data_IF_316089825469
#
_entry.id   IF_316089825469
#
_cell.length_a   1.000
_cell.length_b   1.000
_cell.length_c   1.000
_cell.angle_alpha   90.00
_cell.angle_beta   90.00
_cell.angle_gamma   90.00
#
_symmetry.space_group_name_H-M   'P 1'
#
loop_
_entity.id
_entity.type
_entity.pdbx_description
1 polymer ?
#
# COMPACT_ATOMS: atom_id res chain seq x y z
N UNK A 1 -10.99 0.78 -8.18
CA UNK A 1 -9.98 -0.40 -7.28
C UNK A 1 -8.71 -0.84 -8.17
N UNK A 2 -7.78 -0.24 -7.26
CA UNK A 2 -6.57 -0.23 -7.50
C UNK A 2 -5.66 -1.70 -7.81
N UNK A 3 -5.35 -2.19 -8.85
CA UNK A 3 -4.43 -3.12 -8.90
C UNK A 3 -3.14 -2.56 -9.30
N UNK A 4 -2.42 -2.86 -8.27
CA UNK A 4 -1.19 -2.21 -8.51
C UNK A 4 -0.09 -3.02 -9.42
N UNK A 5 -0.17 -3.40 -10.46
CA UNK A 5 0.69 -4.41 -11.85
C UNK A 5 2.03 -4.24 -11.16
N UNK A 6 3.05 -5.16 -10.79
CA UNK A 6 3.92 -5.39 -11.22
C UNK A 6 4.51 -5.42 -12.11
N UNK A 7 5.25 -5.28 -13.32
CA UNK A 7 5.59 -5.69 -14.95
C UNK A 7 6.49 -7.04 -14.88
N UNK A 8 5.89 -7.63 -15.60
CA UNK A 8 6.94 -9.09 -15.48
C UNK A 8 7.64 -8.78 -16.86
N UNK A 9 8.93 -9.63 -16.56
CA UNK A 9 10.04 -9.22 -18.07
C UNK A 9 10.43 -10.78 -17.32
N UNK A 10 9.57 -11.39 -18.23
CA UNK A 10 10.47 -13.15 -19.01
C UNK A 10 11.58 -12.24 -19.93
N UNK A 11 13.12 -13.42 -19.46
CA UNK A 11 13.86 -13.66 -20.35
C UNK A 11 14.75 -14.99 -19.43
N UNK A 12 14.64 -16.13 -20.59
CA UNK A 12 15.53 -17.42 -20.56
C UNK A 12 16.96 -17.02 -20.01
N UNK A 13 17.68 -17.78 -19.23
CA UNK A 13 18.48 -17.97 -18.85
C UNK A 13 18.88 -19.86 -18.14
N UNK A 14 19.40 -20.56 -19.04
CA UNK A 14 20.25 -21.73 -18.20
C UNK A 14 21.73 -21.39 -17.64
N UNK A 15 21.89 -22.18 -16.78
CA UNK A 15 23.60 -22.71 -16.10
C UNK A 15 23.39 -21.23 -14.79
N UNK A 16 22.71 -21.92 -13.90
CA UNK A 16 23.87 -22.32 -12.30
C UNK A 16 24.29 -20.96 -11.66
N UNK A 17 23.19 -20.06 -11.38
CA UNK A 17 22.86 -18.77 -10.54
C UNK A 17 21.31 -19.16 -9.38
N UNK A 18 21.56 -19.32 -8.25
CA UNK A 18 20.02 -19.20 -7.87
C UNK A 18 19.18 -17.88 -7.87
N UNK A 19 18.47 -18.12 -8.52
CA UNK A 19 17.47 -16.62 -9.01
C UNK A 19 16.59 -16.62 -8.01
N UNK A 20 16.56 -16.05 -6.91
CA UNK A 20 15.74 -15.49 -6.10
C UNK A 20 14.19 -14.87 -6.43
N UNK A 21 13.71 -15.50 -7.36
CA UNK A 21 12.77 -15.68 -8.09
C UNK A 21 11.31 -15.09 -7.05
N UNK A 22 11.13 -14.03 -7.04
CA UNK A 22 9.79 -12.97 -5.91
C UNK A 22 8.58 -13.01 -6.77
N UNK A 23 7.87 -13.98 -5.93
CA UNK A 23 6.43 -14.05 -6.55
C UNK A 23 5.75 -12.91 -6.08
N UNK A 24 4.62 -11.91 -7.38
CA UNK A 24 3.99 -10.80 -7.05
C UNK A 24 3.58 -10.83 -5.75
N UNK A 25 3.17 -9.86 -5.10
CA UNK A 25 2.10 -9.79 -3.43
C UNK A 25 1.10 -9.85 -3.91
N UNK A 26 0.56 -11.51 -3.51
CA UNK A 26 -0.82 -11.37 -3.79
C UNK A 26 -2.13 -10.53 -2.55
N UNK A 27 -2.57 -10.10 -2.96
CA UNK A 27 -3.38 -9.97 -1.60
C UNK A 27 -4.64 -10.49 -1.76
N UNK A 28 -4.83 -11.78 -0.51
CA UNK A 28 -6.43 -12.52 -0.68
C UNK A 28 -7.06 -11.16 -1.07
N UNK A 29 -8.43 -12.14 -1.94
CA UNK A 29 -9.88 -11.36 -1.88
C UNK A 29 -10.91 -11.99 -1.53
N UNK A 30 -10.42 -13.21 -0.54
CA UNK A 30 -11.38 -13.92 -0.21
C UNK A 30 -10.89 -14.60 1.59
N UNK A 31 -11.48 -15.02 1.94
CA UNK A 31 -10.73 -15.48 3.22
C UNK A 31 -10.38 -17.16 2.95
N UNK A 32 -11.28 -17.74 2.23
CA UNK A 32 -10.35 -19.30 1.88
C UNK A 32 -8.92 -18.67 1.36
N UNK A 33 -8.84 -17.91 0.31
CA UNK A 33 -7.24 -17.87 -0.39
C UNK A 33 -6.42 -17.25 0.44
N UNK A 34 -6.81 -16.46 1.80
CA UNK A 34 -6.14 -16.06 2.81
C UNK A 34 -5.61 -17.43 3.70
N UNK A 35 -6.57 -18.54 3.72
CA UNK A 35 -6.59 -19.72 4.53
C UNK A 35 -5.10 -20.44 4.13
N UNK A 36 -5.34 -20.39 3.07
CA UNK A 36 -4.68 -21.79 1.79
C UNK A 36 -2.86 -20.76 1.83
N UNK A 37 -3.18 -19.80 1.99
CA UNK A 37 -1.53 -19.51 1.53
C UNK A 37 -0.94 -18.69 3.29
N UNK A 38 -1.81 -19.08 4.03
CA UNK A 38 -1.47 -19.00 5.37
C UNK A 38 -0.68 -20.03 6.07
N UNK A 39 -1.38 -20.96 5.26
CA UNK A 39 -0.74 -22.37 5.57
C UNK A 39 0.03 -23.15 4.74
N UNK A 40 0.38 -22.60 3.45
CA UNK A 40 1.89 -22.37 2.68
C UNK A 40 3.33 -22.22 3.66
N UNK A 41 2.49 -20.49 4.22
CA UNK A 41 3.36 -19.85 4.71
C UNK A 41 4.16 -20.24 5.91
N UNK A 42 3.07 -20.93 6.78
CA UNK A 42 3.70 -22.01 7.77
C UNK A 42 4.74 -23.00 7.55
N UNK A 43 4.46 -23.12 6.21
CA UNK A 43 5.50 -24.46 5.94
C UNK A 43 6.98 -24.25 5.61
N UNK A 44 6.79 -22.66 5.00
CA UNK A 44 7.74 -21.73 4.95
C UNK A 44 8.67 -21.52 5.68
N UNK A 45 7.77 -20.92 6.76
CA UNK A 45 8.03 -20.04 8.04
C UNK A 45 7.91 -21.02 9.38
N UNK A 46 8.32 -22.31 9.61
CA UNK A 46 7.65 -22.78 10.45
C UNK A 46 8.04 -22.24 12.03
N UNK A 47 9.23 -21.20 12.27
CA UNK A 47 9.27 -20.89 13.18
C UNK A 47 9.56 -19.44 13.37
N UNK A 48 8.45 -18.33 11.99
CA UNK A 48 8.23 -17.20 11.60
C UNK A 48 9.64 -16.26 11.04
N UNK A 49 9.71 -15.03 11.33
CA UNK A 49 10.85 -14.40 10.24
C UNK A 49 12.11 -14.61 11.26
N UNK A 50 12.91 -14.72 10.98
CA UNK A 50 14.62 -14.99 11.87
C UNK A 50 15.03 -13.72 12.31
N UNK A 51 14.19 -12.65 11.83
CA UNK A 51 14.37 -11.40 12.41
C UNK A 51 13.09 -10.61 13.07
N UNK A 52 13.35 -9.81 13.59
CA UNK A 52 11.97 -9.02 14.70
C UNK A 52 12.39 -7.47 13.59
N UNK A 53 10.91 -7.10 12.81
CA UNK A 53 10.44 -6.28 12.17
C UNK A 53 10.88 -5.26 13.03
N UNK A 54 11.37 -4.26 12.55
CA UNK A 54 11.81 -2.44 12.61
C UNK A 54 10.98 -1.32 12.13
N UNK A 55 10.89 -0.47 12.96
CA UNK A 55 10.55 1.03 11.93
C UNK A 55 11.35 0.79 11.05
N UNK A 56 10.78 1.20 9.83
CA UNK A 56 11.44 1.74 8.09
C UNK A 56 12.53 2.80 8.37
N UNK A 57 13.31 2.92 7.91
CA UNK A 57 14.41 3.94 7.56
C UNK A 57 14.46 4.14 6.50
N UNK A 58 14.53 5.03 5.55
CA UNK A 58 14.40 5.28 3.79
C UNK A 58 16.05 4.81 4.10
N UNK A 59 16.62 3.63 2.89
CA UNK A 59 17.98 4.12 2.70
C UNK A 59 18.03 4.01 1.53
N UNK A 60 19.53 4.86 0.93
CA UNK A 60 19.42 5.34 0.02
C UNK A 60 19.40 3.72 -0.92
N UNK A 61 18.93 3.60 -2.37
CA UNK A 61 18.62 2.63 -2.85
C UNK A 61 19.66 2.77 -4.25
N UNK A 62 20.86 3.32 -3.75
CA UNK A 62 21.50 3.45 -4.88
C UNK A 62 22.92 2.45 -4.51
N UNK A 63 24.23 2.10 -5.56
CA UNK A 63 25.43 1.61 -4.92
C UNK A 63 26.24 2.40 -4.21
N UNK A 64 26.51 2.08 -3.08
CA UNK A 64 27.84 2.48 -2.77
C UNK A 64 29.45 2.76 -2.67
N UNK A 65 30.45 3.27 -2.38
CA UNK A 65 31.71 3.14 -2.73
C UNK A 65 32.48 1.85 -1.74
N UNK A 66 31.60 1.99 -0.75
CA UNK A 66 31.89 0.73 0.01
C UNK A 66 31.45 -0.96 -0.31
N UNK A 67 30.74 -0.54 -1.23
CA UNK A 67 30.34 -1.83 -1.40
C UNK A 67 31.06 -2.31 -3.00
N UNK A 68 32.56 -1.30 -2.95
CA UNK A 68 33.02 -1.85 -4.05
C UNK A 68 34.07 -2.82 -3.83
N UNK A 69 34.08 -3.94 -5.14
CA UNK A 69 35.25 -4.76 -4.63
C UNK A 69 36.14 -5.17 -5.67
N UNK A 70 37.38 -4.30 -5.40
CA UNK A 70 38.28 -4.11 -5.93
C UNK A 70 39.80 -3.98 -5.35
N UNK A 71 40.29 -4.99 -5.83
CA UNK A 71 41.46 -5.15 -4.85
C UNK A 71 42.98 -4.31 -5.28
N UNK A 72 42.89 -3.82 -6.54
CA UNK A 72 43.84 -2.76 -7.86
C UNK A 72 43.87 -1.83 -6.95
N UNK A 73 44.46 -1.09 -6.18
CA UNK A 73 44.69 0.65 -5.47
C UNK A 73 43.94 1.23 -6.82
N UNK A 74 44.83 1.25 -8.14
CA UNK A 74 44.69 2.41 -9.03
C UNK A 74 43.44 2.17 -9.22
N UNK A 75 42.68 1.26 -9.83
CA UNK A 75 41.54 1.12 -9.85
C UNK A 75 40.19 1.84 -8.64
N UNK A 76 41.02 1.28 -7.58
CA UNK A 76 40.31 1.88 -6.40
C UNK A 76 39.94 3.06 -6.34
N UNK A 77 41.06 4.16 -6.72
CA UNK A 77 41.41 5.76 -6.70
C UNK A 77 40.34 5.77 -8.14
N UNK A 78 40.20 5.15 -8.69
CA UNK A 78 39.44 5.75 -10.06
C UNK A 78 38.24 5.56 -10.19
N UNK A 79 37.72 4.67 -8.88
CA UNK A 79 36.15 4.43 -8.54
C UNK A 79 35.34 5.57 -8.28
N UNK A 80 36.66 6.52 -7.53
CA UNK A 80 36.23 8.15 -6.93
C UNK A 80 35.86 8.74 -7.79
N UNK A 81 36.20 8.77 -9.06
CA UNK A 81 35.49 9.41 -10.30
C UNK A 81 34.40 9.05 -10.71
N UNK A 82 33.81 8.11 -10.09
CA UNK A 82 32.43 7.50 -10.61
C UNK A 82 31.65 7.94 -9.20
N UNK A 83 31.65 8.90 -8.30
CA UNK A 83 30.77 9.08 -7.39
C UNK A 83 30.15 10.80 -7.74
N UNK A 84 28.90 10.39 -7.57
CA UNK A 84 27.53 11.95 -8.27
C UNK A 84 27.93 12.72 -6.57
N UNK A 85 28.60 14.17 -7.27
CA UNK A 85 28.82 15.39 -6.17
C UNK A 85 27.69 15.78 -6.07
N UNK A 86 26.44 15.31 -6.19
CA UNK A 86 24.95 15.45 -5.09
C UNK A 86 24.58 14.78 -4.20
N UNK A 87 24.26 13.07 -4.19
CA UNK A 87 23.82 12.45 -3.73
C UNK A 87 25.12 11.50 -3.32
N UNK A 88 25.92 11.46 -3.52
CA UNK A 88 27.50 10.98 -2.99
C UNK A 88 27.26 9.35 -2.98
N UNK A 89 27.12 8.69 -3.33
CA UNK A 89 26.87 7.46 -4.16
C UNK A 89 27.47 6.95 -5.34
N UNK A 90 27.56 6.16 -5.83
CA UNK A 90 27.92 5.26 -7.20
C UNK A 90 26.89 5.83 -8.29
N UNK A 91 27.09 6.83 -9.25
CA UNK A 91 26.13 7.61 -10.40
C UNK A 91 25.73 6.38 -10.91
N UNK A 92 24.32 6.64 -11.18
CA UNK A 92 23.28 5.89 -11.69
C UNK A 92 22.57 6.89 -12.70
N UNK A 93 22.89 6.29 -14.37
CA UNK A 93 22.50 7.18 -14.96
C UNK A 93 23.02 8.23 -15.60
N UNK A 94 24.79 7.67 -15.36
CA UNK A 94 25.46 8.95 -15.66
C UNK A 94 25.45 10.17 -16.50
N UNK A 95 25.27 11.08 -16.12
CA UNK A 95 25.12 12.57 -16.78
C UNK A 95 26.98 13.34 -16.36
N UNK A 96 27.75 14.04 -17.39
CA UNK A 96 28.51 14.51 -17.14
C UNK A 96 28.95 15.86 -18.00
N UNK A 97 29.31 17.13 -17.11
CA UNK A 97 29.16 18.13 -16.93
C UNK A 97 30.17 18.86 -18.17
N UNK A 98 29.78 19.33 -19.66
CA UNK A 98 30.66 19.83 -20.37
C UNK A 98 31.90 20.40 -20.18
N UNK A 99 32.22 21.58 -19.04
CA UNK A 99 32.97 22.15 -18.54
C UNK A 99 34.05 21.20 -17.19
N UNK A 100 33.30 20.75 -15.97
CA UNK A 100 34.53 20.33 -15.49
C UNK A 100 34.26 18.61 -15.49
N UNK A 101 33.77 17.59 -16.35
CA UNK A 101 33.67 16.74 -16.65
C UNK A 101 33.54 15.45 -15.19
N UNK A 102 32.33 16.40 -14.66
CA UNK A 102 31.96 15.32 -13.13
C UNK A 102 31.22 15.22 -13.61
N UNK A 103 30.66 13.92 -13.12
CA UNK A 103 29.22 12.91 -12.83
C UNK A 103 28.37 13.24 -12.37
N UNK A 104 27.13 12.88 -12.54
CA UNK A 104 26.04 13.04 -11.53
C UNK A 104 24.76 12.37 -12.33
N UNK A 105 23.86 11.50 -11.06
CA UNK A 105 22.89 10.85 -11.60
C UNK A 105 21.96 11.98 -12.39
N UNK A 106 21.37 11.28 -13.50
CA UNK A 106 20.31 12.10 -14.18
C UNK A 106 19.30 12.26 -13.19
N UNK A 107 18.34 11.65 -12.17
CA UNK A 107 17.80 11.73 -11.77
C UNK A 107 18.15 13.07 -10.13
N UNK A 108 19.19 12.43 -9.61
CA UNK A 108 19.94 13.93 -8.97
C UNK A 108 20.00 15.17 -9.71
N UNK A 109 20.73 15.62 -11.03
CA UNK A 109 20.54 16.32 -11.83
C UNK A 109 19.46 17.57 -12.09
N UNK A 110 18.47 16.27 -12.62
CA UNK A 110 17.01 16.90 -13.27
C UNK A 110 16.70 17.85 -11.64
N UNK A 111 16.52 17.38 -10.65
CA UNK A 111 16.33 18.06 -9.21
C UNK A 111 16.73 19.02 -8.99
N UNK A 112 18.37 19.05 -9.31
CA UNK A 112 18.99 20.60 -9.34
C UNK A 112 18.80 21.28 -10.22
N UNK A 113 18.78 21.44 -11.42
CA UNK A 113 18.12 21.76 -12.69
C UNK A 113 17.02 22.91 -12.47
N UNK A 114 15.49 22.13 -11.44
CA UNK A 114 14.48 22.32 -11.34
C UNK A 114 15.06 24.02 -10.26
N UNK A 115 15.89 23.87 -9.69
CA UNK A 115 16.11 24.99 -8.85
C UNK A 115 17.24 25.81 -9.39
N UNK A 116 18.60 24.87 -10.08
CA UNK A 116 19.44 25.83 -10.31
C UNK A 116 20.19 25.40 -11.74
N UNK A 117 20.11 26.71 -12.81
CA UNK A 117 20.77 26.28 -13.67
C UNK A 117 22.27 26.31 -13.61
N UNK A 118 22.87 25.85 -12.68
CA UNK A 118 24.70 25.97 -12.52
C UNK A 118 24.79 24.58 -12.10
N UNK A 119 26.31 24.62 -12.56
CA UNK A 119 26.71 22.94 -12.15
C UNK A 119 26.34 23.11 -10.49
N UNK A 120 26.71 21.76 -10.12
CA UNK A 120 26.83 21.67 -8.62
C UNK A 120 27.98 21.74 -8.26
N UNK A 121 29.10 21.61 -8.96
CA UNK A 121 30.62 21.86 -8.51
C UNK A 121 30.77 23.33 -8.87
N UNK A 122 30.09 24.01 -8.97
CA UNK A 122 29.94 25.41 -9.38
C UNK A 122 31.64 25.57 -10.24
N UNK A 123 31.38 24.69 -11.53
CA UNK A 123 32.74 25.52 -12.36
C UNK A 123 32.35 26.37 -12.98
N UNK A 124 33.78 26.78 -13.12
CA UNK A 124 33.81 28.51 -13.71
C UNK A 124 33.80 28.87 -15.34
N UNK A 125 33.48 28.18 -15.55
CA UNK A 125 33.07 28.47 -17.15
C UNK A 125 31.48 29.25 -17.38
N UNK A 126 31.88 30.09 -18.49
CA UNK A 126 30.53 30.87 -17.94
C UNK A 126 29.84 31.04 -19.26
N UNK A 127 30.22 29.57 -20.40
CA UNK A 127 28.77 29.54 -21.25
C UNK A 127 28.18 28.47 -20.91
N UNK A 128 26.79 28.42 -20.96
CA UNK A 128 25.83 27.34 -20.77
C UNK A 128 26.28 25.88 -20.48
N UNK A 129 26.00 25.93 -18.90
CA UNK A 129 26.28 24.05 -18.81
C UNK A 129 25.18 23.44 -19.10
N UNK A 130 26.20 22.45 -20.41
CA UNK A 130 25.24 21.51 -20.47
C UNK A 130 26.06 20.53 -20.43
N UNK A 131 24.95 19.07 -20.07
CA UNK A 131 25.33 17.98 -19.18
C UNK A 131 24.69 16.95 -20.71
N UNK A 132 25.78 15.86 -21.03
CA UNK A 132 25.65 15.11 -21.55
C UNK A 132 26.14 13.67 -21.29
N UNK A 133 25.48 12.39 -22.14
CA UNK A 133 25.82 11.14 -21.98
C UNK A 133 27.60 11.20 -22.00
N UNK A 134 27.75 10.59 -21.01
CA UNK A 134 29.69 10.23 -20.89
C UNK A 134 30.19 9.44 -21.98
N UNK A 135 31.28 9.50 -22.17
CA UNK A 135 31.83 9.50 -23.33
C UNK A 135 31.67 7.62 -23.11
N UNK A 136 32.31 6.78 -23.99
CA UNK A 136 32.43 5.40 -24.08
C UNK A 136 33.57 4.86 -23.17
N UNK A 137 34.65 5.25 -23.00
CA UNK A 137 35.57 4.73 -22.23
C UNK A 137 35.00 5.53 -20.73
N UNK A 138 34.21 6.11 -20.25
CA UNK A 138 34.14 6.44 -19.02
C UNK A 138 32.82 5.54 -18.60
N UNK A 139 32.14 5.55 -19.66
CA UNK A 139 31.14 4.53 -19.33
C UNK A 139 31.63 2.55 -19.44
N UNK A 140 32.31 2.42 -19.67
CA UNK A 140 33.29 1.11 -20.44
C UNK A 140 33.62 1.09 -18.81
N UNK A 141 34.58 1.74 -18.27
CA UNK A 141 35.34 2.17 -16.84
C UNK A 141 34.56 1.93 -15.95
N UNK A 142 33.18 2.43 -15.96
CA UNK A 142 32.12 2.24 -14.92
C UNK A 142 31.74 0.93 -15.02
N UNK A 143 31.62 0.16 -15.96
CA UNK A 143 31.10 -0.96 -15.97
C UNK A 143 32.01 -2.11 -15.74
N UNK A 144 33.55 -1.85 -15.33
CA UNK A 144 33.98 -2.70 -15.36
C UNK A 144 34.34 -2.82 -14.08
N UNK A 145 33.59 -2.08 -13.06
CA UNK A 145 33.90 -1.89 -11.47
C UNK A 145 33.24 -3.14 -11.04
N UNK A 146 33.39 -3.99 -9.79
CA UNK A 146 32.86 -5.09 -9.54
C UNK A 146 32.19 -4.49 -7.77
N UNK A 147 30.99 -5.02 -7.59
CA UNK A 147 30.40 -4.11 -6.06
C UNK A 147 29.89 -6.13 -5.66
N UNK A 148 29.92 -5.33 -4.07
CA UNK A 148 29.58 -6.86 -3.37
C UNK A 148 28.13 -5.88 -2.56
N UNK A 149 26.91 -6.62 -2.65
CA UNK A 149 25.77 -6.31 -1.84
C UNK A 149 26.32 -6.30 -0.34
N UNK A 150 25.95 -5.34 0.59
CA UNK A 150 26.44 -5.39 1.81
C UNK A 150 25.30 -5.71 2.63
N UNK A 151 24.05 -5.84 1.91
CA UNK A 151 23.00 -5.90 3.07
C UNK A 151 23.07 -7.79 3.78
N UNK A 152 22.71 -7.05 4.61
CA UNK A 152 22.94 -8.23 5.49
C UNK A 152 22.10 -10.05 5.27
N UNK A 153 22.53 -10.79 4.77
CA UNK A 153 22.42 -11.80 4.26
C UNK A 153 22.61 -12.47 3.18
N UNK A 154 22.53 -10.51 2.04
CA UNK A 154 23.23 -11.16 0.55
C UNK A 154 24.46 -11.35 0.46
N UNK A 155 25.03 -12.50 -0.67
CA UNK A 155 26.10 -13.02 -0.78
C UNK A 155 26.22 -12.31 -2.46
N UNK A 156 25.40 -11.16 -3.30
CA UNK A 156 25.50 -11.28 -4.53
C UNK A 156 26.87 -10.21 -4.70
N UNK A 157 27.72 -10.81 -5.37
CA UNK A 157 28.72 -9.91 -6.39
C UNK A 157 28.35 -9.97 -7.77
N UNK A 158 29.01 -8.47 -8.37
CA UNK A 158 28.35 -8.44 -10.00
C UNK A 158 29.27 -7.09 -10.89
N UNK A 159 29.62 -7.07 -11.62
CA UNK A 159 29.76 -6.03 -12.14
C UNK A 159 28.72 -4.54 -11.83
N UNK A 160 28.99 -3.69 -12.42
CA UNK A 160 28.17 -2.50 -12.18
C UNK A 160 26.68 -2.40 -12.78
N UNK A 161 26.48 -3.31 -13.89
CA UNK A 161 25.21 -3.05 -14.43
C UNK A 161 24.49 -4.10 -13.46
N UNK A 162 24.88 -5.76 -13.72
CA UNK A 162 24.14 -6.35 -12.60
C UNK A 162 24.02 -5.77 -11.36
N UNK A 163 24.50 -5.48 -10.76
CA UNK A 163 24.82 -4.43 -9.01
C UNK A 163 23.64 -3.38 -9.05
N UNK A 164 23.92 -2.60 -9.85
CA UNK A 164 22.38 -1.92 -10.14
C UNK A 164 20.96 -2.39 -10.16
N UNK A 165 20.84 -3.56 -11.10
CA UNK A 165 19.97 -4.40 -11.01
C UNK A 165 19.29 -4.87 -9.79
N UNK A 166 20.49 -5.82 -8.99
CA UNK A 166 20.85 -6.31 -8.37
C UNK A 166 20.18 -4.95 -6.88
N UNK A 167 20.56 -4.28 -6.55
CA UNK A 167 19.90 -3.42 -5.48
C UNK A 167 18.42 -2.90 -5.67
N UNK A 168 17.75 -2.88 -7.10
CA UNK A 168 16.44 -2.76 -6.84
C UNK A 168 15.51 -3.94 -6.65
N UNK A 169 16.27 -4.93 -6.88
CA UNK A 169 15.67 -6.27 -6.57
C UNK A 169 16.18 -6.99 -5.69
N UNK A 170 17.38 -6.77 -4.86
CA UNK A 170 17.76 -7.19 -3.71
C UNK A 170 16.34 -8.17 -2.61
N UNK A 171 16.49 -9.03 -2.59
CA UNK A 171 15.47 -10.08 -1.67
C UNK A 171 15.96 -9.65 -0.27
N UNK A 172 17.13 -9.47 0.54
CA UNK A 172 17.43 -9.46 1.57
C UNK A 172 17.34 -7.36 1.84
N UNK A 173 17.04 -6.43 1.00
CA UNK A 173 16.29 -5.21 1.09
C UNK A 173 15.25 -4.93 1.79
N UNK A 174 15.56 -4.18 2.96
CA UNK A 174 14.09 -3.65 3.69
C UNK A 174 13.62 -2.70 3.39
N UNK A 175 12.02 -3.09 2.84
CA UNK A 175 11.13 -2.28 2.14
C UNK A 175 10.05 -1.73 2.99
N UNK A 176 9.46 -0.08 3.07
CA UNK A 176 8.34 -0.08 3.78
C UNK A 176 7.09 -0.83 3.07
N UNK A 177 6.43 -1.53 4.45
CA UNK A 177 5.16 -2.13 4.76
C UNK A 177 4.08 -1.64 3.30
N UNK A 178 3.82 -2.39 2.49
CA UNK A 178 2.92 -1.73 1.17
C UNK A 178 1.62 -1.46 2.37
N UNK A 179 1.34 -1.70 3.14
CA UNK A 179 -0.12 -1.89 3.73
C UNK A 179 0.09 -0.33 4.39
N UNK A 180 1.48 -0.10 4.95
CA UNK A 180 1.98 1.50 5.59
C UNK A 180 1.64 1.32 6.91
N UNK A 181 2.04 -0.12 7.52
CA UNK A 181 2.39 -0.18 9.17
C UNK A 181 3.24 0.44 9.93
N UNK A 182 3.88 0.97 8.46
CA UNK A 182 5.20 1.77 9.10
C UNK A 182 6.55 0.68 9.55
N UNK A 183 6.17 -0.19 9.29
CA UNK A 183 8.03 -1.54 9.43
C UNK A 183 8.70 -1.38 8.10
N UNK A 184 10.12 -2.04 8.44
CA UNK A 184 10.48 -2.48 7.34
C UNK A 184 10.56 -3.83 7.41
N UNK A 185 10.48 -4.36 5.94
CA UNK A 185 10.37 -6.08 6.24
C UNK A 185 11.44 -6.25 4.74
N UNK A 186 12.02 -7.32 4.90
CA UNK A 186 12.96 -8.04 3.88
C UNK A 186 12.09 -8.12 2.99
N UNK A 187 12.39 -7.35 1.57
CA UNK A 187 11.54 -8.10 0.43
C UNK A 187 11.14 -9.51 -0.33
N UNK A 188 11.84 -10.37 0.36
CA UNK A 188 11.26 -11.92 0.11
C UNK A 188 10.46 -12.07 1.09
N UNK A 189 10.27 -11.17 2.46
CA UNK A 189 9.38 -11.68 3.95
C UNK A 189 8.22 -11.00 3.73
N UNK A 190 8.18 -10.02 2.52
CA UNK A 190 6.66 -8.97 2.67
C UNK A 190 5.86 -10.05 2.37
N UNK A 191 5.04 -11.18 1.82
CA UNK A 191 4.34 -11.56 1.81
C UNK A 191 3.59 -12.42 3.14
N UNK A 192 4.66 -13.13 3.68
CA UNK A 192 4.85 -13.72 4.95
C UNK A 192 4.27 -12.20 6.28
N UNK A 193 4.64 -11.21 6.35
CA UNK A 193 4.67 -10.06 7.27
C UNK A 193 3.48 -9.95 6.42
N UNK A 194 2.72 -9.38 5.39
CA UNK A 194 1.37 -9.01 5.47
C UNK A 194 0.09 -9.61 5.43
N UNK A 195 0.34 -11.25 5.05
CA UNK A 195 -0.66 -11.95 5.57
C UNK A 195 -1.13 -12.59 7.19
N UNK A 196 0.28 -12.73 8.31
CA UNK A 196 -0.15 -13.37 9.20
C UNK A 196 0.73 -11.78 10.24
N UNK A 197 1.23 -11.09 9.82
CA UNK A 197 1.68 -10.01 11.10
C UNK A 197 1.07 -8.17 11.24
N UNK A 198 0.83 -8.20 9.58
CA UNK A 198 0.69 -6.67 9.38
C UNK A 198 -1.15 -6.46 9.82
N UNK A 199 -1.14 -5.48 10.87
CA UNK A 199 -2.63 -4.97 11.62
C UNK A 199 -3.01 -4.38 10.74
N UNK A 200 -2.60 -3.85 9.66
CA UNK A 200 -3.39 -3.20 8.69
C UNK A 200 -3.90 -4.24 6.84
N UNK A 201 -3.75 -5.31 7.46
CA UNK A 201 -4.24 -6.79 6.61
C UNK A 201 -5.66 -6.19 6.94
N UNK A 202 -6.34 -6.13 5.64
CA UNK A 202 -7.57 -6.13 5.12
C UNK A 202 -8.64 -7.35 4.69
N UNK A 203 -9.48 -7.79 4.72
CA UNK A 203 -9.87 -9.11 4.31
C UNK A 203 -11.46 -8.87 4.01
N UNK A 204 -12.17 -8.77 2.43
CA UNK A 204 -13.46 -8.79 2.31
C UNK A 204 -13.99 -9.79 2.83
N UNK A 205 -14.98 -10.33 3.98
CA UNK A 205 -15.83 -11.16 3.69
C UNK A 205 -17.42 -11.10 2.72
N UNK A 206 -17.19 -12.59 2.11
CA UNK A 206 -18.82 -12.23 0.68
C UNK A 206 -19.73 -12.82 1.85
N UNK A 207 -19.73 -13.74 3.26
CA UNK A 207 -20.84 -14.28 4.03
C UNK A 207 -21.62 -12.92 4.48
N UNK A 208 -20.62 -12.55 5.72
CA UNK A 208 -21.68 -10.80 6.12
C UNK A 208 -21.32 -9.59 5.39
N UNK A 209 -20.60 -9.79 4.48
CA UNK A 209 -20.61 -8.16 3.94
C UNK A 209 -19.56 -7.57 4.37
N UNK A 210 -18.77 -7.72 5.17
CA UNK A 210 -17.87 -6.71 6.03
C UNK A 210 -16.42 -7.09 5.81
N UNK A 211 -15.75 -6.05 5.93
CA UNK A 211 -14.06 -6.04 6.22
C UNK A 211 -13.62 -6.84 7.45
N UNK A 212 -12.88 -7.80 8.04
CA UNK A 212 -12.00 -8.32 8.86
C UNK A 212 -10.69 -7.72 8.69
N UNK A 213 -10.44 -7.64 10.03
CA UNK A 213 -8.76 -7.72 10.21
C UNK A 213 -7.83 -8.45 11.19
N UNK A 214 -7.67 -9.74 10.45
CA UNK A 214 -7.26 -10.91 11.27
C UNK A 214 -5.94 -10.51 11.78
N UNK A 215 -5.20 -9.65 11.79
CA UNK A 215 -3.95 -9.41 12.66
C UNK A 215 -3.67 -7.98 13.33
N UNK A 216 -5.32 -7.91 13.29
CA UNK A 216 -5.77 -6.69 14.37
C UNK A 216 -5.64 -7.02 16.20
N UNK A 217 -4.67 -6.81 16.73
CA UNK A 217 -5.08 -7.18 18.21
C UNK A 217 -5.76 -6.40 18.66
N UNK A 218 -6.59 -5.48 18.81
CA UNK A 218 -7.85 -5.09 19.56
C UNK A 218 -9.16 -5.80 18.95
N UNK A 219 -8.96 -6.34 17.46
CA UNK A 219 -10.64 -6.89 17.09
C UNK A 219 -10.04 -8.64 17.44
N UNK A 220 -8.73 -9.14 17.20
CA UNK A 220 -8.78 -10.69 16.99
C UNK A 220 -8.74 -10.86 18.15
N UNK A 221 -9.63 -11.84 18.50
CA UNK A 221 -9.65 -12.99 19.78
C UNK A 221 -8.21 -13.85 19.08
N UNK A 222 -7.15 -13.94 20.35
CA UNK A 222 -5.88 -14.78 20.48
C UNK A 222 -5.34 -14.39 19.29
N UNK A 223 -4.77 -14.25 18.84
CA UNK A 223 -4.17 -14.59 17.62
C UNK A 223 -4.63 -14.96 16.13
N UNK A 224 -3.88 -14.70 14.92
CA UNK A 224 -4.74 -15.01 13.75
C UNK A 224 -6.22 -15.68 13.73
N UNK A 225 -7.13 -15.44 14.34
CA UNK A 225 -8.47 -15.48 14.48
C UNK A 225 -9.02 -14.79 13.47
N UNK A 226 -9.68 -16.35 12.51
CA UNK A 226 -10.52 -16.35 11.31
C UNK A 226 -11.94 -15.76 11.93
N UNK A 227 -12.08 -14.28 11.13
CA UNK A 227 -13.42 -13.49 10.92
C UNK A 227 -15.14 -14.40 11.45
N UNK A 228 -15.10 -14.54 12.47
CA UNK A 228 -16.53 -14.85 12.65
C UNK A 228 -17.60 -14.13 12.17
N UNK A 229 -18.06 -14.74 11.59
CA UNK A 229 -19.25 -14.12 10.51
C UNK A 229 -20.55 -14.13 11.50
N UNK A 230 -20.78 -14.89 12.03
CA UNK A 230 -21.77 -14.93 12.92
C UNK A 230 -21.84 -14.20 14.30
N UNK A 231 -20.60 -13.98 14.76
CA UNK A 231 -20.60 -12.77 15.73
C UNK A 231 -20.97 -11.12 15.20
N UNK A 232 -20.59 -11.12 13.45
CA UNK A 232 -20.55 -9.26 12.85
C UNK A 232 -22.02 -9.59 12.70
N UNK A 233 -22.99 -11.08 12.31
CA UNK A 233 -24.21 -10.69 11.84
C UNK A 233 -25.07 -10.65 13.27
N UNK A 234 -24.35 -11.10 14.44
CA UNK A 234 -25.50 -10.97 15.66
C UNK A 234 -25.31 -9.53 16.05
N UNK A 235 -24.25 -9.09 15.79
CA UNK A 235 -23.95 -7.45 16.43
C UNK A 235 -25.03 -6.78 15.53
N UNK A 236 -24.72 -6.91 14.29
CA UNK A 236 -25.75 -5.95 13.19
C UNK A 236 -26.77 -6.18 13.08
N UNK A 237 -28.22 -7.50 13.68
CA UNK A 237 -29.12 -8.03 14.23
C UNK A 237 -29.62 -6.87 15.46
N UNK A 238 -28.91 -6.55 16.40
CA UNK A 238 -29.09 -6.03 17.65
C UNK A 238 -29.10 -4.72 16.96
N UNK A 239 -28.02 -3.90 16.34
CA UNK A 239 -28.35 -2.56 16.23
C UNK A 239 -29.56 -2.38 15.23
N UNK A 240 -29.93 -3.32 14.32
CA UNK A 240 -30.61 -2.76 13.42
C UNK A 240 -32.41 -3.33 14.08
N UNK A 241 -32.44 -3.98 15.34
CA UNK A 241 -33.61 -4.24 16.15
C UNK A 241 -33.91 -2.46 17.10
N UNK A 242 -32.42 -2.35 17.43
CA UNK A 242 -32.59 -0.82 18.05
C UNK A 242 -32.83 0.24 17.39
N UNK A 243 -32.57 0.26 16.56
CA UNK A 243 -32.71 1.26 15.19
C UNK A 243 -34.22 1.13 15.26
N UNK A 244 -34.70 0.16 14.58
CA UNK A 244 -36.21 -0.05 14.40
C UNK A 244 -37.01 0.52 16.27
N UNK A 245 -36.40 -0.27 16.80
CA UNK A 245 -37.45 0.50 18.27
C UNK A 245 -37.57 1.82 18.30
N UNK A 246 -35.82 2.77 17.71
CA UNK A 246 -36.48 4.11 17.87
C UNK A 246 -37.29 4.73 16.69
N UNK A 247 -37.41 4.57 15.48
CA UNK A 247 -38.41 4.42 14.58
C UNK A 247 -40.07 4.14 15.52
N UNK A 248 -40.56 3.14 15.73
CA UNK A 248 -41.41 2.99 16.04
C UNK A 248 -41.87 3.29 17.60
N UNK A 249 -40.92 4.34 18.27
CA UNK A 249 -41.38 4.97 19.02
C UNK A 249 -41.42 6.40 18.68
N UNK A 250 -41.05 6.91 17.63
CA UNK A 250 -41.19 8.60 16.61
C UNK A 250 -42.63 8.34 16.00
N UNK A 251 -43.13 7.08 15.67
CA UNK A 251 -44.30 7.08 14.95
C UNK A 251 -45.46 6.78 15.74
N UNK A 252 -45.40 6.24 17.25
CA UNK A 252 -46.11 6.60 18.13
C UNK A 252 -47.07 7.99 18.46
N UNK A 253 -46.69 8.74 17.90
CA UNK A 253 -47.82 10.40 17.93
C UNK A 253 -48.50 10.57 16.38
N UNK A 254 -49.52 9.20 15.84
CA UNK A 254 -50.78 10.41 15.34
C UNK A 254 -51.87 8.91 16.10
N UNK A 255 -52.00 8.92 17.33
CA UNK A 255 -53.30 8.86 18.42
C UNK A 255 -53.76 10.34 18.59
N UNK A 256 -53.78 10.81 17.13
CA UNK A 256 -54.28 12.36 17.72
C UNK A 256 -55.99 12.21 17.13
N UNK A 257 -56.45 12.46 18.46
CA UNK A 257 -58.42 12.06 18.52
C UNK A 257 -58.53 13.07 17.18
N UNK A 258 -59.15 12.32 15.93
CA UNK A 258 -59.32 12.53 14.85
C UNK A 258 -61.03 13.13 15.63
N UNK A 259 -60.74 14.85 15.02
CA UNK A 259 -62.18 15.14 15.37
C UNK A 259 -62.62 15.78 14.34
N UNK A 260 -64.49 15.47 14.24
CA UNK A 260 -65.22 16.10 12.97
C UNK A 260 -65.30 17.20 12.76
N UNK A 261 -65.75 18.07 12.04
CA UNK A 261 -65.92 19.28 11.56
C UNK A 261 -66.31 19.96 12.66
N UNK A 262 -67.49 19.49 14.06
CA UNK A 262 -68.08 20.09 15.12
C UNK A 262 -67.16 20.12 16.40
N UNK A 263 -65.96 18.92 16.29
CA UNK A 263 -65.10 18.79 17.43
C UNK A 263 -65.11 17.47 18.51
N UNK A 264 -65.90 17.41 18.08
CA UNK A 264 -66.62 15.73 18.58
C UNK A 264 -65.06 14.61 18.42
N UNK A 265 -64.59 14.19 19.06
CA UNK A 265 -63.35 12.96 18.92
C UNK A 265 -63.94 11.82 18.15
N UNK A 266 -63.16 11.30 17.27
CA UNK A 266 -63.60 9.89 16.77
C UNK A 266 -63.11 9.33 16.87
N UNK A 267 -62.99 7.55 17.55
CA UNK A 267 -62.00 6.26 17.52
C UNK A 267 -62.06 5.56 16.38
N UNK A 268 -63.15 5.82 15.41
CA UNK A 268 -62.95 4.58 13.90
C UNK A 268 -63.18 5.36 13.01
N UNK A 269 -62.41 5.35 11.58
CA UNK A 269 -62.15 5.64 10.77
C UNK A 269 -63.37 5.00 9.47
N UNK A 270 -64.85 5.33 9.62
CA UNK A 270 -65.38 4.87 8.81
C UNK A 270 -64.97 5.71 6.93
N UNK A 271 -64.45 4.62 6.00
CA UNK A 271 -64.04 5.07 4.71
C UNK A 271 -65.21 5.64 3.82
N UNK A 272 -64.88 7.18 3.71
CA UNK A 272 -65.75 7.85 2.60
C UNK A 272 -65.89 7.38 1.14
N UNK A 273 -67.24 7.49 0.74
CA UNK A 273 -67.22 7.05 -0.16
C UNK A 273 -66.44 8.36 -1.24
N UNK A 274 -66.17 7.88 -2.70
CA UNK A 274 -65.01 9.10 -3.59
C UNK A 274 -66.06 9.94 -3.80
N UNK A 275 -67.40 10.32 -3.78
CA UNK A 275 -68.13 11.39 -4.24
C UNK A 275 -69.06 12.10 -3.46
N UNK A 276 -68.13 11.93 -2.09
CA UNK A 276 -68.58 12.73 -0.98
C UNK A 276 -67.29 13.90 -0.95
N UNK A 277 -68.24 15.04 -1.25
CA UNK A 277 -67.20 16.61 -0.55
C UNK A 277 -67.37 17.15 0.61
N UNK A 278 -68.11 16.79 1.48
CA UNK A 278 -68.10 17.29 2.85
C UNK A 278 -67.04 16.51 3.73
N UNK A 279 -66.45 17.89 4.65
CA UNK A 279 -65.72 17.18 6.16
C UNK A 279 -66.28 16.11 6.50
N UNK A 280 -64.79 15.49 7.46
CA UNK A 280 -65.51 13.72 8.14
C UNK A 280 -66.45 14.61 9.49
N UNK A 281 -67.72 13.77 9.21
CA UNK A 281 -68.72 13.91 10.17
C UNK A 281 -68.78 12.39 11.57
N UNK A 282 -68.65 12.58 12.58
CA UNK A 282 -69.37 11.53 13.57
C UNK A 282 -71.07 10.78 13.41
N UNK A 283 -70.98 9.75 13.32
CA UNK A 283 -72.18 9.54 13.56
C UNK A 283 -73.07 10.31 13.98
N UNK A 284 -73.01 10.62 15.41
CA UNK A 284 -73.98 11.52 16.24
C UNK A 284 -74.50 13.26 15.77
N UNK A 285 -72.82 13.66 14.68
CA UNK A 285 -73.64 14.62 13.82
C UNK A 285 -74.37 14.30 12.86
N UNK A 286 -74.00 13.26 12.34
CA UNK A 286 -74.66 12.90 11.01
C UNK A 286 -76.39 12.12 11.31
N UNK A 287 -76.76 11.95 12.65
CA UNK A 287 -78.07 11.81 12.93
C UNK A 287 -78.58 13.34 13.02
N UNK A 288 -77.51 14.46 13.51
CA UNK A 288 -78.65 15.72 13.83
C UNK A 288 -78.99 16.52 13.13
N UNK A 289 -78.21 16.02 11.45
CA UNK A 289 -79.08 16.65 10.42
C UNK A 289 -80.35 16.51 9.53
N UNK A 290 -80.22 15.23 10.11
CA UNK A 290 -81.69 14.38 9.83
C UNK A 290 -83.32 14.65 9.92
N UNK A 291 -83.16 16.21 10.54
CA UNK A 291 -84.65 17.20 10.83
C UNK A 291 -84.46 18.00 9.72
#
# INVERSE_FOLDING_TARGET
>A
FFRIYFCFVLSNMEVGRAACALSPVVTPSSHQELRERISQLDHEYPQGLRYKPERYVEQPGLLEIRDLLEKDQQKHELAYHFVCGICTMVVNDPRECSGCQSLFCDTCLGKWMDNSQTCPNKCRESSATEFNMPNRYVKQSLNMLRFMCMTSGCCFEGDYAESMKHKRQCAFQKLPCSLGCGLGIDRRDMEYHLLKQCKHLQVWCSTCEEHSYPNDPKIGDQGVGLHDCVQVLKRRLKETREELAKYKSQDTVVEGSIRCGNGCAMTTIQWKPPTYSGGPQCDHCTRANLH
#
